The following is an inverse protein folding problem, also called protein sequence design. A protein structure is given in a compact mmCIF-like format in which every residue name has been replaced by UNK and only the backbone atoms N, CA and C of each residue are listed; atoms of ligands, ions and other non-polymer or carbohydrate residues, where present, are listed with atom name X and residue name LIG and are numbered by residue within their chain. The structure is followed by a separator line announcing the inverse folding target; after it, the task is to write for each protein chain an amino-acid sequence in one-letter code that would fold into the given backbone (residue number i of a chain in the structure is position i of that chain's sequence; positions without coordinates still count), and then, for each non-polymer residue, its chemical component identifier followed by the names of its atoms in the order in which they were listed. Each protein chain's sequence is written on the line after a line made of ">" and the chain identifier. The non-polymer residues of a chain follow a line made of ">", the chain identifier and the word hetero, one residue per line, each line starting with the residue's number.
data_IF_771490959866
#
_entry.id   IF_771490959866
#
_cell.length_a   1.000
_cell.length_b   1.000
_cell.length_c   1.000
_cell.angle_alpha   90.00
_cell.angle_beta   90.00
_cell.angle_gamma   90.00
#
_symmetry.space_group_name_H-M   'P 1'
#
loop_
_entity.id
_entity.type
_entity.pdbx_description
1 polymer ?
#
# COMPACT_ATOMS: atom_id res chain seq x y z
N UNK A 1 -9.95 -2.17 -19.41
CA UNK A 1 -9.65 -0.45 -19.35
C UNK A 1 -8.86 0.19 -19.85
N UNK A 2 -9.49 1.48 -19.83
CA UNK A 2 -8.17 2.50 -20.85
C UNK A 2 -6.79 2.82 -20.28
N UNK A 3 -5.98 2.67 -21.00
CA UNK A 3 -4.19 2.49 -21.01
C UNK A 3 -3.88 3.63 -20.13
N UNK A 4 -4.79 5.05 -20.06
CA UNK A 4 -4.50 6.20 -18.96
C UNK A 4 -4.66 5.81 -17.63
N UNK A 5 -5.29 4.63 -16.91
CA UNK A 5 -5.43 4.07 -15.64
C UNK A 5 -4.53 3.79 -15.15
N UNK A 6 -3.84 2.62 -16.15
CA UNK A 6 -2.21 2.29 -15.82
C UNK A 6 -1.21 2.94 -15.69
N UNK A 7 -1.44 4.13 -16.70
CA UNK A 7 -0.52 5.43 -16.59
C UNK A 7 -0.18 6.33 -15.74
N UNK A 8 -1.77 6.42 -15.32
CA UNK A 8 -1.49 6.80 -13.87
C UNK A 8 -1.40 6.67 -12.47
N UNK A 9 -1.42 5.21 -12.57
CA UNK A 9 -0.96 4.54 -11.50
C UNK A 9 0.74 4.60 -11.33
N UNK A 10 1.60 3.94 -12.30
CA UNK A 10 2.55 4.14 -12.64
C UNK A 10 3.28 5.47 -12.68
N UNK A 11 2.64 6.91 -12.62
CA UNK A 11 3.53 7.65 -12.35
C UNK A 11 2.84 8.47 -11.05
N UNK A 12 2.22 7.25 -10.21
CA UNK A 12 2.12 7.83 -8.47
C UNK A 12 1.23 9.18 -8.50
N UNK A 13 0.29 8.51 -9.60
CA UNK A 13 -0.75 9.86 -9.44
C UNK A 13 -2.10 9.61 -9.18
N UNK A 14 -1.99 7.62 -8.76
CA UNK A 14 -3.36 7.14 -8.35
C UNK A 14 -2.73 6.28 -7.47
N UNK A 15 -3.27 5.56 -6.67
CA UNK A 15 -2.81 4.19 -5.93
C UNK A 15 -3.76 3.08 -6.05
N UNK A 16 -3.25 2.32 -5.95
CA UNK A 16 -3.26 0.62 -6.79
C UNK A 16 -5.05 0.50 -5.62
N UNK A 17 -5.90 0.81 -6.13
CA UNK A 17 -7.13 0.14 -5.42
C UNK A 17 -7.64 -1.39 -5.71
N UNK A 18 -8.40 -1.91 -5.25
CA UNK A 18 -8.47 -3.43 -5.48
C UNK A 18 -9.66 -3.99 -6.57
N UNK A 19 -10.28 -2.90 -6.93
CA UNK A 19 -10.82 -3.00 -8.34
C UNK A 19 -9.15 -3.53 -9.49
N UNK A 20 -8.34 -2.22 -9.37
CA UNK A 20 -7.35 -2.33 -10.17
C UNK A 20 -6.38 -4.22 -9.70
N UNK A 21 -6.03 -4.48 -8.64
CA UNK A 21 -5.14 -5.12 -8.36
C UNK A 21 -5.83 -6.65 -8.69
N UNK A 22 -7.36 -6.67 -8.63
CA UNK A 22 -7.78 -7.68 -9.26
C UNK A 22 -7.80 -8.12 -11.26
N UNK A 23 -7.54 -6.41 -11.55
CA UNK A 23 -7.23 -6.52 -13.16
C UNK A 23 -5.73 -6.63 -13.24
N UNK A 24 -4.88 -6.29 -12.36
CA UNK A 24 -3.28 -6.55 -12.73
C UNK A 24 -2.88 -7.88 -12.06
N UNK A 25 -3.82 -8.80 -11.44
CA UNK A 25 -3.61 -10.06 -11.27
C UNK A 25 -4.31 -10.65 -12.25
N UNK A 26 -5.37 -10.90 -12.78
CA UNK A 26 -5.60 -11.18 -14.53
C UNK A 26 -4.75 -11.20 -15.23
N UNK A 27 -4.09 -9.97 -15.43
CA UNK A 27 -3.24 -9.55 -16.64
C UNK A 27 -1.77 -10.55 -16.38
N UNK A 28 -1.06 -9.86 -15.01
CA UNK A 28 0.29 -10.65 -15.22
C UNK A 28 -0.15 -11.66 -14.49
N UNK A 29 -1.02 -12.26 -13.80
CA UNK A 29 -1.18 -13.66 -13.23
C UNK A 29 -0.74 -14.21 -12.04
N UNK A 30 -0.47 -12.54 -11.42
CA UNK A 30 0.09 -12.98 -9.35
C UNK A 30 -0.95 -12.68 -8.64
N UNK A 31 -1.08 -12.41 -7.49
CA UNK A 31 -2.19 -12.21 -6.40
C UNK A 31 -2.35 -10.66 -6.56
N UNK A 32 -3.78 -10.62 -6.48
CA UNK A 32 -4.38 -9.05 -5.99
C UNK A 32 -3.75 -8.46 -4.84
N UNK A 33 -3.53 -9.66 -4.20
CA UNK A 33 -2.78 -8.94 -2.38
C UNK A 33 -1.25 -8.48 -2.55
N UNK A 34 -0.73 -9.16 -3.79
CA UNK A 34 0.68 -8.66 -3.79
C UNK A 34 0.29 -7.12 -4.57
N UNK A 35 -0.62 -6.80 -5.24
CA UNK A 35 -0.48 -5.54 -5.36
C UNK A 35 -1.00 -4.20 -4.20
N UNK A 36 -1.54 -4.91 -3.55
CA UNK A 36 -2.40 -3.98 -2.66
C UNK A 36 -1.02 -4.05 -1.10
N UNK A 37 -0.47 -5.27 -1.15
CA UNK A 37 0.74 -4.63 -0.16
C UNK A 37 1.54 -3.50 -0.78
N UNK A 38 1.79 -3.48 -2.06
CA UNK A 38 2.74 -2.44 -2.61
C UNK A 38 2.38 -1.25 -2.25
N UNK A 39 0.78 -1.25 -2.27
CA UNK A 39 0.46 0.17 -2.30
C UNK A 39 0.26 0.18 -0.65
N UNK A 40 0.38 -0.44 0.32
CA UNK A 40 0.20 -0.77 1.71
C UNK A 40 1.51 -0.31 1.96
N UNK A 41 2.89 -0.82 1.35
CA UNK A 41 4.51 -0.58 2.07
C UNK A 41 4.62 1.03 1.56
N UNK A 42 3.86 0.97 0.24
CA UNK A 42 4.19 2.57 0.16
C UNK A 42 3.56 3.74 0.51
N UNK A 43 2.60 3.73 1.34
CA UNK A 43 1.42 4.61 2.17
C UNK A 43 2.01 4.46 3.45
N UNK A 44 2.87 3.14 4.14
CA UNK A 44 3.08 3.41 5.17
C UNK A 44 4.82 4.12 5.05
N UNK A 45 5.57 3.73 4.19
CA UNK A 45 6.72 4.37 3.92
C UNK A 45 6.64 6.26 3.79
N UNK A 46 5.50 6.59 2.93
CA UNK A 46 5.32 7.92 2.82
C UNK A 46 4.28 8.54 3.83
N UNK A 47 3.98 7.83 4.64
CA UNK A 47 3.31 8.54 6.22
C UNK A 47 4.43 8.27 6.88
N UNK A 48 5.78 7.16 7.11
CA UNK A 48 6.78 7.26 7.64
C UNK A 48 7.75 8.94 8.15
N UNK A 49 7.60 8.88 6.37
CA UNK A 49 8.41 10.09 5.86
C UNK A 49 7.72 11.26 6.48
N UNK A 50 6.82 11.51 6.46
CA UNK A 50 5.96 12.78 6.75
C UNK A 50 5.26 12.84 8.45
N UNK A 51 5.17 11.83 8.69
CA UNK A 51 4.82 12.06 10.07
C UNK A 51 5.82 11.21 10.68
N UNK A 52 7.29 11.44 11.13
CA UNK A 52 8.45 10.75 11.73
C UNK A 52 8.44 11.65 13.24
N UNK A 53 7.64 12.42 13.35
CA UNK A 53 7.46 13.02 14.97
C UNK A 53 6.47 12.79 15.18
N UNK A 54 5.10 12.19 14.76
CA UNK A 54 4.22 12.01 15.20
C UNK A 54 3.96 10.32 15.84
N UNK A 55 4.86 9.49 15.07
CA UNK A 55 4.85 8.00 15.70
C UNK A 55 5.76 7.86 16.67
N UNK A 56 7.16 8.50 16.66
CA UNK A 56 8.31 8.94 18.34
C UNK A 56 7.35 8.72 19.54
N UNK A 57 6.35 9.61 19.38
CA UNK A 57 5.20 9.93 20.20
C UNK A 57 4.37 8.89 20.85
N UNK A 58 4.37 7.62 19.68
CA UNK A 58 2.90 6.50 20.55
C UNK A 58 3.49 5.62 21.31
N UNK A 59 3.70 5.38 22.26
CA UNK A 59 3.69 4.41 23.08
C UNK A 59 3.65 3.04 22.45
N UNK A 60 4.24 2.33 22.57
CA UNK A 60 4.22 0.73 21.88
C UNK A 60 3.04 0.38 23.19
N UNK A 61 2.02 -0.40 22.77
CA UNK A 61 1.36 -1.02 23.82
C UNK A 61 1.85 -2.36 24.22
N UNK A 62 2.94 -2.38 24.98
CA UNK A 62 3.47 -4.16 24.97
C UNK A 62 2.63 -4.70 25.69
N UNK A 63 1.37 -5.32 24.66
CA UNK A 63 0.40 -6.13 25.24
C UNK A 63 1.07 -7.52 25.53
N UNK A 64 1.71 -7.29 26.71
CA UNK A 64 2.79 -8.74 28.20
C UNK A 64 1.73 -10.21 27.56
N UNK A 65 1.66 -10.53 26.30
CA UNK A 65 1.27 -12.25 26.65
C UNK A 65 2.77 -12.83 27.10
N UNK A 66 2.68 -12.68 28.32
CA UNK A 66 3.86 -13.76 28.70
C UNK A 66 2.96 -15.36 28.47
N UNK A 67 3.43 -15.91 27.83
CA UNK A 67 3.42 -17.25 28.09
C UNK A 67 4.07 -18.16 29.31
#
# INVERSE_FOLDING_TARGET
>A
MSQTRISQIMKGKRGITTDTALRLSKYIGNSAKFWLGLQDDYDIEEELINNEIKISGMKTISTGVAY
#
